data_IF_747328503421
#
_entry.id   IF_747328503421
#
_cell.length_a   1.000
_cell.length_b   1.000
_cell.length_c   1.000
_cell.angle_alpha   90.00
_cell.angle_beta   90.00
_cell.angle_gamma   90.00
#
_symmetry.space_group_name_H-M   'P 1'
#
loop_
_entity.id
_entity.type
_entity.pdbx_description
1 polymer ?
#
# COMPACT_ATOMS: atom_id res chain seq x y z
N UNK A 1 24.37 4.13 0.86
CA UNK A 1 23.69 4.80 1.60
C UNK A 1 21.96 4.05 1.35
N UNK A 2 21.87 3.66 3.23
CA UNK A 2 20.27 3.66 3.31
C UNK A 2 19.36 4.67 2.47
N UNK A 3 18.42 3.72 1.82
CA UNK A 3 17.20 5.05 1.57
C UNK A 3 16.82 5.63 3.04
N UNK A 4 16.71 7.05 2.91
CA UNK A 4 16.36 8.13 4.02
C UNK A 4 14.65 7.08 4.69
N UNK A 5 13.86 6.99 3.68
CA UNK A 5 12.60 6.44 3.64
C UNK A 5 13.25 5.04 4.77
N UNK A 6 13.35 4.31 4.44
CA UNK A 6 13.90 2.83 4.97
C UNK A 6 14.53 2.79 6.23
N UNK A 7 15.26 4.43 6.83
CA UNK A 7 16.14 4.50 8.01
C UNK A 7 14.64 4.97 9.06
N UNK A 8 13.64 5.98 8.41
CA UNK A 8 12.27 6.68 8.98
C UNK A 8 11.77 5.55 9.23
N UNK A 9 11.67 4.32 8.46
CA UNK A 9 10.45 2.85 9.10
C UNK A 9 10.74 2.84 10.28
N UNK A 10 11.70 2.94 10.98
CA UNK A 10 11.96 2.71 12.29
C UNK A 10 10.89 3.03 13.09
N UNK A 11 10.72 4.41 13.29
CA UNK A 11 9.57 5.30 13.59
C UNK A 11 8.23 4.51 13.71
N UNK A 12 7.33 4.23 14.94
CA UNK A 12 6.08 3.64 14.83
C UNK A 12 5.44 4.19 13.78
N UNK A 13 4.72 5.35 13.58
CA UNK A 13 3.66 5.83 13.07
C UNK A 13 4.08 5.64 11.08
N UNK A 14 5.25 6.36 10.68
CA UNK A 14 5.73 6.09 9.71
C UNK A 14 5.62 4.33 8.90
N UNK A 15 6.38 3.54 10.10
CA UNK A 15 6.15 2.48 9.38
C UNK A 15 4.57 1.62 9.63
N UNK A 16 3.72 2.14 10.31
CA UNK A 16 2.20 2.09 10.30
C UNK A 16 1.49 2.72 8.75
N UNK A 17 2.13 3.89 8.32
CA UNK A 17 1.79 4.67 7.29
C UNK A 17 2.19 3.86 6.06
N UNK A 18 3.12 3.65 6.22
CA UNK A 18 4.20 2.57 5.14
C UNK A 18 3.45 1.62 4.84
N UNK A 19 3.03 0.47 5.71
CA UNK A 19 1.85 -0.77 5.50
C UNK A 19 0.86 -0.55 4.63
N UNK A 20 -0.24 0.57 5.00
CA UNK A 20 -1.04 1.17 4.76
C UNK A 20 -1.39 1.72 3.18
N UNK A 21 0.30 1.74 2.83
CA UNK A 21 0.33 2.44 1.57
C UNK A 21 0.72 0.70 0.89
N UNK A 22 1.31 -0.11 1.40
CA UNK A 22 2.40 -1.22 0.44
C UNK A 22 1.85 -2.53 1.01
N UNK A 23 0.61 -2.51 1.66
CA UNK A 23 -0.09 -3.81 1.61
C UNK A 23 -0.40 -5.22 0.43
N UNK A 24 0.72 -6.28 0.70
CA UNK A 24 0.62 -7.47 -0.44
C UNK A 24 -0.29 -8.70 0.66
N UNK A 25 -0.56 -9.15 -0.67
CA UNK A 25 -1.43 -10.63 -0.38
C UNK A 25 -2.45 -10.66 -0.44
N UNK A 26 -3.06 -11.93 0.07
CA UNK A 26 -4.48 -11.90 -0.45
C UNK A 26 -5.38 -11.19 -0.11
N UNK A 27 -6.27 -11.05 -0.85
CA UNK A 27 -8.22 -9.96 -0.11
C UNK A 27 -8.97 -10.63 0.04
N UNK A 28 -9.65 -11.50 1.03
CA UNK A 28 -10.18 -12.35 0.92
C UNK A 28 -11.87 -11.97 0.92
N UNK A 29 -12.02 -10.55 1.26
CA UNK A 29 -13.12 -9.54 1.49
C UNK A 29 -13.12 -8.56 0.02
N UNK A 30 -12.02 -8.52 -1.22
CA UNK A 30 -12.21 -7.55 -1.96
C UNK A 30 -13.44 -7.48 -2.56
N UNK A 31 -13.71 -8.69 -3.34
CA UNK A 31 -15.27 -9.02 -3.77
C UNK A 31 -16.51 -7.86 -3.28
N UNK A 32 -16.75 -7.48 -2.18
CA UNK A 32 -17.48 -6.96 -1.55
C UNK A 32 -17.50 -5.37 -2.40
N UNK A 33 -16.07 -4.90 -2.79
CA UNK A 33 -16.27 -3.87 -3.69
C UNK A 33 -16.88 -3.49 -4.89
N UNK A 34 -17.11 -4.83 -5.73
CA UNK A 34 -18.07 -4.76 -6.87
C UNK A 34 -19.65 -4.67 -6.48
N UNK A 35 -19.76 -4.79 -5.23
CA UNK A 35 -21.48 -4.03 -5.08
C UNK A 35 -21.68 -2.94 -4.53
N UNK A 36 -20.66 -1.66 -4.65
CA UNK A 36 -20.89 -0.44 -4.42
C UNK A 36 -19.98 0.59 -5.59
N UNK A 37 -20.25 1.70 -5.41
CA UNK A 37 -19.75 2.68 -6.04
C UNK A 37 -20.39 2.56 -7.71
N UNK A 38 -21.30 2.02 -8.10
CA UNK A 38 -22.00 2.22 -9.04
C UNK A 38 -22.25 3.46 -9.78
N UNK A 39 -22.52 4.17 -8.92
CA UNK A 39 -23.10 5.61 -9.10
C UNK A 39 -22.07 6.73 -9.22
N UNK A 40 -20.78 6.68 -9.19
CA UNK A 40 -19.69 7.01 -9.03
C UNK A 40 -18.80 7.53 -10.32
N UNK A 41 -18.77 8.67 -10.90
CA UNK A 41 -17.93 8.53 -12.02
C UNK A 41 -16.69 8.24 -11.96
N UNK A 42 -15.72 8.54 -11.41
CA UNK A 42 -14.66 7.19 -11.33
C UNK A 42 -14.57 5.85 -10.80
N UNK A 43 -15.34 5.07 -11.60
CA UNK A 43 -15.13 3.56 -10.68
C UNK A 43 -14.69 2.98 -10.83
N UNK A 44 -13.24 3.02 -11.42
CA UNK A 44 -11.73 2.26 -11.98
C UNK A 44 -11.19 2.56 -10.61
N UNK A 45 -10.88 3.65 -10.15
CA UNK A 45 -10.27 4.70 -9.15
C UNK A 45 -11.10 4.15 -7.77
N UNK A 46 -12.44 4.04 -7.65
CA UNK A 46 -13.00 3.80 -6.47
C UNK A 46 -13.02 2.19 -6.34
N UNK A 47 -12.89 1.46 -7.02
CA UNK A 47 -12.42 -0.31 -7.14
C UNK A 47 -11.23 -0.42 -6.65
N UNK A 48 -9.63 0.64 -6.97
CA UNK A 48 -8.96 0.59 -6.57
C UNK A 48 -8.43 0.58 -5.09
N UNK A 49 -9.24 2.21 -4.83
CA UNK A 49 -8.73 2.30 -3.38
C UNK A 49 -9.92 1.06 -2.25
N UNK A 50 -10.77 1.10 -2.97
CA UNK A 50 -11.85 0.12 -1.80
C UNK A 50 -10.92 -1.53 -1.75
N UNK A 51 -10.61 -1.93 -3.24
CA UNK A 51 -9.48 -3.26 -2.30
C UNK A 51 -8.40 -2.68 -1.39
N UNK A 52 -7.79 -1.52 -1.59
CA UNK A 52 -6.88 -1.56 -0.43
C UNK A 52 -7.64 -0.79 0.94
N UNK A 53 -8.73 -0.42 0.72
CA UNK A 53 -9.30 -0.35 2.15
C UNK A 53 -9.50 -1.35 2.86
N UNK A 54 -9.97 -2.75 2.02
CA UNK A 54 -10.53 -3.88 2.59
C UNK A 54 -9.69 -4.78 2.78
N UNK A 55 -8.33 -4.44 2.33
CA UNK A 55 -7.49 -5.26 3.09
C UNK A 55 -6.56 -4.56 4.59
N UNK A 56 -6.76 -3.42 4.18
CA UNK A 56 -6.24 -2.23 5.57
C UNK A 56 -7.16 -2.81 6.67
N UNK A 57 -8.30 -3.19 6.66
CA UNK A 57 -9.57 -3.42 7.87
C UNK A 57 -8.75 -4.66 8.63
N UNK A 58 -8.39 -5.67 7.39
CA UNK A 58 -7.92 -6.54 8.22
C UNK A 58 -6.52 -6.68 8.87
N UNK A 59 -5.15 -5.61 7.91
CA UNK A 59 -4.53 -5.17 8.80
C UNK A 59 -4.76 -4.41 9.82
N UNK A 60 -5.24 -3.62 10.51
CA UNK A 60 -5.49 -2.83 11.37
C UNK A 60 -6.10 -4.10 12.69
N UNK A 61 -7.04 -4.08 12.40
CA UNK A 61 -7.51 -5.18 13.35
C UNK A 61 -6.66 -6.16 13.51
N UNK A 62 -5.51 -6.65 12.91
CA UNK A 62 -4.63 -7.07 13.23
C UNK A 62 -3.23 -6.49 14.40
N UNK A 63 -3.14 -5.16 14.04
CA UNK A 63 -2.40 -4.45 14.65
C UNK A 63 -2.93 -4.20 16.13
N UNK A 64 -4.17 -4.27 15.89
CA UNK A 64 -5.12 -4.13 17.47
C UNK A 64 -4.45 -4.67 18.34
N UNK A 65 -5.53 -5.91 17.79
CA UNK A 65 -5.34 -7.65 18.36
C UNK A 65 -3.83 -7.93 19.12
N UNK A 66 -2.98 -7.44 18.23
CA UNK A 66 -1.62 -7.86 18.96
C UNK A 66 -0.83 -6.66 20.00
N UNK A 67 -1.11 -4.92 19.56
CA UNK A 67 -0.34 -4.33 20.39
C UNK A 67 -1.28 -3.60 21.48
N UNK A 68 -2.48 -4.25 21.96
CA UNK A 68 -3.79 -3.50 23.12
C UNK A 68 -4.41 -2.48 22.28
N UNK A 69 -5.59 -2.15 23.24
CA UNK A 69 -6.33 -1.11 22.96
C UNK A 69 -6.45 0.08 23.64
N UNK A 70 -5.04 0.59 24.09
CA UNK A 70 -4.70 1.84 23.90
C UNK A 70 -4.27 2.51 22.30
N UNK A 71 -3.59 1.14 21.25
CA UNK A 71 -3.11 1.57 20.07
C UNK A 71 -4.19 1.83 18.95
N UNK A 72 -5.60 1.36 19.56
CA UNK A 72 -6.77 1.24 18.54
C UNK A 72 -7.41 2.69 18.34
N UNK A 73 -7.53 3.61 18.98
CA UNK A 73 -8.13 4.87 18.73
C UNK A 73 -6.73 5.20 18.05
N UNK A 74 -6.12 5.39 17.48
CA UNK A 74 -4.83 5.96 16.56
C UNK A 74 -4.79 5.13 15.76
N UNK A 75 -4.60 3.89 15.48
CA UNK A 75 -4.88 3.25 14.38
C UNK A 75 -5.93 3.40 13.56
N UNK A 76 -7.26 3.92 14.11
CA UNK A 76 -8.31 3.52 13.63
C UNK A 76 -8.17 5.61 12.95
N UNK A 77 -8.30 6.40 13.46
CA UNK A 77 -8.15 7.70 13.14
C UNK A 77 -7.22 7.95 12.33
N UNK A 78 -6.06 7.14 12.33
CA UNK A 78 -4.83 7.11 11.08
C UNK A 78 -5.35 6.63 9.97
N UNK A 79 -6.05 5.81 10.17
CA UNK A 79 -7.11 5.17 9.09
C UNK A 79 -8.29 5.54 8.21
N UNK A 80 -8.70 6.37 9.06
CA UNK A 80 -9.96 7.55 8.67
C UNK A 80 -9.53 8.40 8.09
N UNK A 81 -7.89 8.86 8.25
CA UNK A 81 -7.13 9.83 7.95
C UNK A 81 -6.43 9.58 6.48
N UNK A 82 -6.19 8.61 6.61
CA UNK A 82 -5.95 7.57 5.10
C UNK A 82 -6.20 7.47 4.03
N UNK A 83 -7.59 6.93 4.65
CA UNK A 83 -9.03 6.59 3.98
C UNK A 83 -9.41 8.03 3.36
N UNK A 84 -9.81 9.73 3.59
CA UNK A 84 -9.78 10.74 3.23
C UNK A 84 -8.71 11.24 2.66
N UNK A 85 -7.73 11.41 2.78
CA UNK A 85 -6.48 11.66 2.02
C UNK A 85 -6.36 11.12 0.89
N UNK A 86 -6.45 9.87 0.74
CA UNK A 86 -6.64 8.95 -0.78
C UNK A 86 -7.50 9.85 -1.87
N UNK A 87 -8.51 9.68 -0.65
CA UNK A 87 -9.84 10.25 -1.94
C UNK A 87 -9.49 11.54 -1.88
N UNK A 88 -9.12 12.16 -1.35
CA UNK A 88 -8.86 13.69 -1.70
C UNK A 88 -7.64 13.87 -2.85
N UNK A 89 -6.50 13.34 -2.99
CA UNK A 89 -5.41 13.10 -3.66
C UNK A 89 -5.95 12.94 -5.10
N UNK A 90 -7.51 12.39 -5.41
CA UNK A 90 -7.51 12.20 -6.79
C UNK A 90 -7.52 13.48 -7.95
N UNK A 91 -7.63 14.50 -7.29
CA UNK A 91 -7.71 15.59 -8.44
C UNK A 91 -9.10 15.42 -9.33
N UNK A 92 -10.11 15.14 -8.84
CA UNK A 92 -11.31 14.57 -9.28
C UNK A 92 -11.70 16.06 -9.59
N UNK A 93 -11.76 16.34 -11.11
CA UNK A 93 -12.51 16.97 -12.11
C UNK A 93 -13.84 17.85 -11.80
N UNK A 94 -14.76 17.32 -10.71
CA UNK A 94 -16.15 17.23 -10.13
C UNK A 94 -16.24 17.29 -8.36
N UNK A 95 -16.78 18.78 -8.33
CA UNK A 95 -16.38 19.53 -6.96
C UNK A 95 -16.94 18.63 -5.82
N UNK A 96 -16.93 19.08 -4.54
CA UNK A 96 -16.86 18.45 -3.31
C UNK A 96 -17.78 17.10 -3.07
N UNK A 97 -18.93 17.04 -4.18
CA UNK A 97 -19.91 16.37 -3.35
C UNK A 97 -19.58 15.00 -4.04
N UNK A 98 -18.94 14.81 -5.21
CA UNK A 98 -18.19 13.47 -5.68
C UNK A 98 -17.15 12.71 -3.96
N UNK A 99 -16.60 13.77 -3.78
CA UNK A 99 -15.38 13.06 -2.42
C UNK A 99 -16.60 12.45 -1.34
N UNK A 100 -17.39 13.87 -0.95
CA UNK A 100 -18.50 12.47 0.05
C UNK A 100 -19.06 11.38 -0.23
N UNK A 101 -19.25 11.94 -1.43
CA UNK A 101 -19.89 10.26 -2.17
C UNK A 101 -18.82 9.08 -2.10
N UNK A 102 -17.82 9.38 -2.81
CA UNK A 102 -17.00 8.42 -2.26
C UNK A 102 -16.65 8.09 -1.04
N UNK A 103 -16.38 8.07 0.11
CA UNK A 103 -16.14 8.16 0.83
C UNK A 103 -17.09 7.58 2.05
N UNK A 104 -18.48 8.26 1.75
CA UNK A 104 -20.07 7.50 1.86
C UNK A 104 -19.63 5.85 1.69
N UNK A 105 -19.33 5.78 0.46
CA UNK A 105 -19.40 4.76 -0.38
C UNK A 105 -18.43 3.43 0.51
N UNK A 106 -17.03 4.36 0.73
CA UNK A 106 -16.21 3.51 1.29
C UNK A 106 -16.63 2.77 2.72
N UNK A 107 -17.33 3.96 3.66
CA UNK A 107 -17.38 3.63 5.07
C UNK A 107 -18.63 2.71 4.82
N UNK A 108 -19.63 2.89 3.96
CA UNK A 108 -20.47 1.66 3.77
C UNK A 108 -20.13 0.65 3.79
N UNK A 109 -18.94 0.34 2.39
CA UNK A 109 -18.44 -1.33 2.96
C UNK A 109 -17.46 -1.60 4.28
N UNK A 110 -16.65 -0.15 4.31
CA UNK A 110 -15.90 -0.99 5.92
C UNK A 110 -17.16 -1.42 6.99
N UNK A 111 -18.65 -0.90 7.27
CA UNK A 111 -19.47 -1.24 8.03
C UNK A 111 -20.12 -2.47 7.45
N UNK A 112 -19.64 -2.95 6.25
CA UNK A 112 -20.40 -4.47 6.04
C UNK A 112 -19.35 -5.49 6.24
N UNK A 113 -18.15 -5.18 5.77
CA UNK A 113 -16.74 -5.86 6.86
C UNK A 113 -16.74 -6.05 7.54
N UNK A 114 -16.96 -5.06 8.67
CA UNK A 114 -16.86 -5.37 9.98
C UNK A 114 -17.81 -5.91 10.51
N UNK A 115 -19.30 -5.98 9.71
CA UNK A 115 -20.47 -6.99 10.30
C UNK A 115 -20.09 -8.24 9.84
N UNK A 116 -19.16 -8.77 9.03
CA UNK A 116 -18.88 -9.83 8.29
C UNK A 116 -17.47 -10.78 9.25
N UNK A 117 -16.67 -9.94 9.73
CA UNK A 117 -15.76 -10.09 10.77
C UNK A 117 -16.67 -10.19 12.23
N UNK A 118 -17.58 -9.68 12.86
CA UNK A 118 -18.15 -9.65 14.17
C UNK A 118 -18.88 -11.13 14.25
N UNK A 119 -19.65 -12.00 12.91
CA UNK A 119 -20.51 -13.13 12.11
C UNK A 119 -19.34 -14.27 12.51
N UNK A 120 -18.01 -14.16 12.35
CA UNK A 120 -16.61 -14.78 12.10
C UNK A 120 -16.39 -14.41 13.67
N UNK A 121 -16.93 -14.57 14.69
CA UNK A 121 -16.90 -14.41 16.16
C UNK A 121 -15.34 -13.35 16.41
N UNK A 122 -15.11 -12.35 15.48
CA UNK A 122 -14.01 -11.67 16.17
C UNK A 122 -14.54 -10.68 16.90
N UNK A 123 -14.15 -10.33 18.06
CA UNK A 123 -14.28 -9.64 18.90
C UNK A 123 -14.31 -8.15 18.58
N UNK A 124 -15.32 -7.54 19.00
CA UNK A 124 -15.26 -5.67 18.30
C UNK A 124 -14.93 -4.81 19.19
N UNK A 125 -14.20 -5.37 19.61
CA UNK A 125 -12.29 -4.35 20.91
C UNK A 125 -11.66 -3.85 19.61
N UNK A 126 -11.32 -5.36 18.94
CA UNK A 126 -10.37 -5.36 17.59
C UNK A 126 -10.45 -4.67 16.28
N UNK A 127 -11.88 -4.46 16.40
CA UNK A 127 -12.59 -3.65 15.10
C UNK A 127 -12.52 -2.44 15.26
N UNK A 128 -12.23 -1.09 14.81
CA UNK A 128 -12.29 0.29 14.80
C UNK A 128 -14.07 0.65 14.23
N UNK A 129 -14.12 1.23 15.73
CA UNK A 129 -15.66 1.57 15.36
C UNK A 129 -15.64 3.20 14.41
N UNK A 130 -16.64 2.83 13.34
CA UNK A 130 -16.65 3.87 12.58
C UNK A 130 -18.60 4.72 12.77
N UNK A 131 -18.81 4.78 13.80
CA UNK A 131 -20.51 5.32 13.85
C UNK A 131 -20.68 6.18 13.86
N UNK A 132 -19.74 6.95 14.63
CA UNK A 132 -19.47 8.54 14.84
C UNK A 132 -18.60 9.26 13.54
N UNK A 133 -18.63 8.56 12.45
CA UNK A 133 -17.82 9.36 11.49
C UNK A 133 -19.45 10.18 10.75
N UNK A 134 -19.29 11.34 10.71
CA UNK A 134 -19.96 12.18 10.29
C UNK A 134 -19.12 12.57 8.91
N UNK A 135 -19.91 13.11 8.08
CA UNK A 135 -19.69 13.80 6.45
C UNK A 135 -20.95 15.14 6.35
N UNK A 136 -19.80 16.16 6.12
CA UNK A 136 -18.66 15.82 5.26
C UNK A 136 -17.31 15.80 6.40
N UNK A 137 -16.45 14.86 6.10
CA UNK A 137 -14.73 15.08 6.95
C UNK A 137 -14.24 16.32 7.04
N UNK A 138 -14.23 16.68 7.59
CA UNK A 138 -12.71 18.17 7.75
C UNK A 138 -11.67 17.46 8.19
N UNK A 139 -11.12 17.28 6.77
CA UNK A 139 -9.27 17.05 6.32
C UNK A 139 -8.83 17.73 6.94
N UNK A 140 -8.92 19.14 7.04
CA UNK A 140 -8.21 19.80 7.66
C UNK A 140 -7.81 19.44 9.70
N UNK A 141 -8.96 19.17 10.04
CA UNK A 141 -8.79 18.54 11.27
C UNK A 141 -8.02 17.29 11.78
N UNK A 142 -8.55 16.22 10.73
CA UNK A 142 -7.94 15.15 10.73
C UNK A 142 -6.18 14.82 10.45
N UNK A 143 -5.97 16.18 9.46
CA UNK A 143 -4.53 15.88 8.99
C UNK A 143 -3.78 16.66 10.56
N UNK A 144 -4.38 17.53 10.94
CA UNK A 144 -3.89 18.08 12.37
C UNK A 144 -4.14 17.21 13.70
N UNK A 145 -4.83 15.87 13.42
CA UNK A 145 -4.78 15.14 14.71
C UNK A 145 -3.64 14.30 13.97
N UNK A 146 -3.92 13.70 12.77
CA UNK A 146 -2.46 12.57 12.46
C UNK A 146 -1.19 13.60 13.06
N UNK A 147 -0.58 14.71 12.67
CA UNK A 147 0.71 15.28 13.19
C UNK A 147 0.67 15.39 14.50
N UNK A 148 -0.54 15.77 15.42
CA UNK A 148 -0.43 15.79 17.11
C UNK A 148 0.17 14.24 17.35
N UNK A 149 -0.64 12.95 16.61
CA UNK A 149 -0.64 11.95 17.03
C UNK A 149 1.01 11.23 16.88
N UNK A 150 1.28 11.24 15.50
CA UNK A 150 2.13 11.06 15.25
C UNK A 150 3.45 11.76 15.47
N UNK A 151 3.51 12.79 15.79
CA UNK A 151 4.94 13.26 16.90
C UNK A 151 4.62 12.86 18.38
N UNK A 152 3.60 12.68 19.25
CA UNK A 152 3.45 12.16 20.33
C UNK A 152 3.45 10.45 20.35
N UNK A 153 3.37 9.73 19.45
CA UNK A 153 4.02 8.34 19.28
C UNK A 153 5.01 7.99 18.94
N UNK A 154 5.45 8.91 17.88
CA UNK A 154 7.41 9.05 17.62
C UNK A 154 8.23 9.26 18.74
N UNK A 155 7.55 10.01 19.73
CA UNK A 155 8.18 10.85 20.53
C UNK A 155 9.58 10.13 21.52
N UNK A 156 9.20 8.89 22.22
CA UNK A 156 9.95 8.06 22.61
C UNK A 156 10.85 7.80 21.72
N UNK A 157 11.08 7.17 20.82
CA UNK A 157 11.46 6.45 20.00
C UNK A 157 12.49 7.40 19.80
N UNK A 158 12.23 8.78 19.50
CA UNK A 158 12.89 9.87 18.90
C UNK A 158 14.02 10.42 19.95
N UNK A 159 13.32 10.42 20.58
CA UNK A 159 14.40 10.37 22.35
C UNK A 159 15.30 9.64 22.53
N UNK A 160 15.31 8.19 22.24
CA UNK A 160 16.35 7.64 22.55
C UNK A 160 17.32 7.85 21.01
N UNK A 161 16.72 7.89 19.83
CA UNK A 161 17.58 8.03 18.61
C UNK A 161 18.02 9.05 19.04
N UNK A 162 17.99 10.07 19.57
CA UNK A 162 18.92 11.39 19.60
C UNK A 162 19.35 11.48 20.88
N UNK A 163 19.28 11.29 21.92
CA UNK A 163 20.08 11.39 22.83
C UNK A 163 20.97 10.00 23.11
N UNK A 164 20.40 8.66 22.50
CA UNK A 164 21.43 7.29 23.40
C UNK A 164 22.25 6.94 22.59
N UNK A 165 21.89 7.76 20.88
CA UNK A 165 22.28 6.95 19.54
C UNK A 165 23.01 7.86 18.77
N UNK A 166 24.12 7.44 18.27
CA UNK A 166 25.12 8.29 17.00
C UNK A 166 24.66 8.24 15.14
N UNK A 167 24.44 7.08 15.70
CA UNK A 167 24.07 6.19 13.78
C UNK A 167 22.93 6.83 13.61
N UNK A 168 22.78 7.76 12.18
CA UNK A 168 21.91 8.15 11.20
C UNK A 168 21.05 8.68 12.53
N UNK A 169 21.93 9.71 13.37
CA UNK A 169 21.08 11.02 14.38
C UNK A 169 20.45 11.75 13.23
N UNK A 170 21.05 12.70 12.14
CA UNK A 170 21.03 13.44 11.07
C UNK A 170 19.84 13.51 10.67
N UNK A 171 19.07 12.01 10.41
CA UNK A 171 18.14 11.58 9.85
C UNK A 171 16.52 12.28 10.80
N UNK A 172 17.31 10.99 11.66
CA UNK A 172 15.37 11.48 12.62
C UNK A 172 16.08 12.88 13.23
N UNK A 173 17.04 13.86 13.14
CA UNK A 173 17.10 14.99 13.58
C UNK A 173 16.00 15.96 12.98
N UNK A 174 16.52 15.84 11.54
CA UNK A 174 16.18 16.43 10.61
C UNK A 174 14.38 16.24 10.80
N UNK A 175 13.78 15.08 10.60
CA UNK A 175 12.32 14.53 11.04
C UNK A 175 11.87 15.23 11.89
N UNK A 176 12.79 15.19 12.97
CA UNK A 176 12.20 15.75 14.62
C UNK A 176 11.67 17.26 14.68
N UNK A 177 13.03 17.66 14.12
CA UNK A 177 12.87 19.32 13.54
C UNK A 177 11.82 19.63 12.88
N UNK A 178 11.06 19.12 12.02
CA UNK A 178 9.72 19.42 10.74
C UNK A 178 8.52 19.04 11.76
N UNK A 179 8.36 17.76 12.76
CA UNK A 179 7.71 17.42 13.11
C UNK A 179 7.40 18.10 14.45
N UNK A 180 8.57 18.85 15.43
CA UNK A 180 8.07 19.39 16.64
C UNK A 180 7.16 20.68 16.72
N UNK A 181 7.09 21.32 15.76
CA UNK A 181 6.01 22.29 15.30
C UNK A 181 4.47 21.80 16.00
N UNK A 182 4.27 20.06 15.43
CA UNK A 182 2.98 19.81 16.25
C UNK A 182 3.08 19.73 17.45
N UNK A 183 4.04 19.84 18.25
CA UNK A 183 3.47 20.10 20.10
C UNK A 183 2.71 21.38 20.25
N UNK A 184 3.03 22.62 19.41
CA UNK A 184 1.95 23.75 19.64
C UNK A 184 0.62 22.97 19.40
N UNK A 185 0.24 23.10 18.52
CA UNK A 185 -1.39 21.66 18.47
C UNK A 185 -1.44 21.06 19.72
N UNK A 186 -0.92 20.27 19.58
CA UNK A 186 -0.95 19.41 21.27
C UNK A 186 -0.92 20.15 22.56
N UNK A 187 -0.36 21.38 23.02
CA UNK A 187 -0.60 22.06 23.79
C UNK A 187 -2.19 22.63 24.07
N UNK A 188 -2.13 23.69 22.36
CA UNK A 188 -3.30 24.39 22.72
C UNK A 188 -4.56 23.10 22.29
N UNK A 189 -4.58 22.01 22.12
CA UNK A 189 -5.82 20.86 22.07
C UNK A 189 -5.77 20.00 23.28
N UNK A 190 -4.67 20.37 23.67
CA UNK A 190 -4.94 19.20 24.66
C UNK A 190 -4.42 19.18 25.79
N UNK A 191 -3.74 20.37 26.27
CA UNK A 191 -2.83 20.70 28.01
C UNK A 191 -3.63 21.97 28.08
N UNK A 192 -4.33 22.88 27.08
CA UNK A 192 -4.54 24.64 27.63
C UNK A 192 -6.16 24.24 28.39
N UNK A 193 -6.03 24.76 29.51
CA UNK A 193 -7.21 24.85 30.70
C UNK A 193 -8.62 25.37 29.74
N UNK A 194 -9.46 24.12 30.28
CA UNK A 194 -11.00 24.47 29.98
C UNK A 194 -10.78 23.03 28.19
N UNK A 195 -9.90 22.93 27.78
CA UNK A 195 -10.09 22.09 26.78
C UNK A 195 -10.84 20.36 27.13
N UNK A 196 -11.54 19.64 26.51
CA UNK A 196 -11.75 18.47 26.60
C UNK A 196 -10.98 17.71 25.62
N UNK A 197 -10.65 16.80 26.85
CA UNK A 197 -9.63 15.51 26.62
C UNK A 197 -10.07 14.67 25.27
N UNK A 198 -11.27 15.15 24.44
CA UNK A 198 -12.11 13.86 23.36
C UNK A 198 -11.18 14.18 21.88
N UNK A 199 -10.89 15.38 22.24
CA UNK A 199 -9.92 15.64 20.44
C UNK A 199 -8.65 15.54 20.88
N UNK A 200 -8.19 15.08 21.87
CA UNK A 200 -6.85 15.13 22.00
C UNK A 200 -6.41 13.36 21.67
N UNK A 201 -5.35 13.32 20.33
CA UNK A 201 -4.72 11.98 20.72
C UNK A 201 -4.03 10.76 21.85
N UNK A 202 -4.92 9.62 21.94
CA UNK A 202 -4.47 9.02 22.71
C UNK A 202 -2.77 9.36 23.63
N UNK A 203 -1.72 9.11 22.71
CA UNK A 203 -0.31 9.34 23.28
C UNK A 203 -0.59 10.90 23.72
N UNK A 204 -0.93 12.07 23.14
CA UNK A 204 -0.98 12.85 23.61
C UNK A 204 -1.29 13.55 24.70
N UNK A 205 -2.43 13.03 25.41
CA UNK A 205 -2.44 12.79 26.36
C UNK A 205 -1.77 13.52 27.54
N UNK A 206 -0.61 12.71 27.49
CA UNK A 206 0.75 12.79 28.76
C UNK A 206 1.34 14.35 27.94
N UNK A 207 1.83 15.02 29.44
CA UNK A 207 2.31 15.91 29.03
C UNK A 207 4.02 15.89 28.97
N UNK A 208 4.37 15.06 28.79
CA UNK A 208 6.02 14.32 28.38
C UNK A 208 6.59 14.45 26.90
N UNK A 209 5.78 14.63 26.30
CA UNK A 209 6.26 15.33 24.68
C UNK A 209 6.50 16.93 24.82
N UNK A 210 7.48 17.09 25.54
CA UNK A 210 8.18 18.91 25.57
C UNK A 210 9.29 18.34 24.45
N UNK A 211 9.22 19.11 23.66
CA UNK A 211 10.02 18.64 22.09
C UNK A 211 11.84 19.46 23.21
N UNK A 212 11.82 20.05 24.05
CA UNK A 212 13.15 20.89 24.52
C UNK A 212 13.68 19.43 25.59
N UNK A 213 12.87 18.79 26.03
CA UNK A 213 13.21 17.26 26.57
C UNK A 213 14.29 16.42 25.55
N UNK A 214 14.18 16.69 24.37
CA UNK A 214 14.79 15.77 23.61
C UNK A 214 16.06 17.08 23.11
N UNK A 215 15.96 18.03 22.85
CA UNK A 215 16.72 19.75 22.48
C UNK A 215 18.20 19.72 23.79
N UNK A 216 17.44 19.47 24.82
CA UNK A 216 18.39 19.66 26.28
C UNK A 216 19.39 18.13 26.63
N UNK A 217 18.70 17.04 26.03
CA UNK A 217 19.93 15.87 25.99
C UNK A 217 20.17 15.52 24.47
N UNK A 218 20.41 16.31 23.60
CA UNK A 218 20.88 15.79 22.54
C UNK A 218 22.21 15.70 22.01
N UNK A 219 22.52 13.99 21.23
CA UNK A 219 23.55 13.51 21.53
C UNK A 219 24.57 13.08 20.35
N UNK A 220 23.79 14.37 19.19
CA UNK A 220 24.58 14.30 18.12
C UNK A 220 26.01 14.39 17.55
N UNK A 221 26.64 13.07 16.49
CA UNK A 221 27.58 14.48 16.10
C UNK A 221 28.03 14.77 14.71
N UNK A 222 26.90 14.51 13.98
CA UNK A 222 26.06 15.19 12.86
C UNK A 222 24.95 15.96 13.02
N UNK A 223 25.01 16.93 13.74
CA UNK A 223 23.33 17.43 13.26
C UNK A 223 23.82 18.75 12.10
N UNK A 224 23.05 18.60 10.71
CA UNK A 224 23.08 18.90 10.10
C UNK A 224 22.78 20.79 10.26
N UNK A 225 23.96 21.52 9.69
CA UNK A 225 23.09 23.24 9.86
C UNK A 225 22.24 23.65 9.65
N UNK A 226 21.50 24.19 10.64
CA UNK A 226 19.97 24.48 10.86
C UNK A 226 19.94 25.37 9.56
N UNK A 227 19.24 24.67 8.62
CA UNK A 227 18.36 25.13 7.59
C UNK A 227 18.11 26.35 7.58
N UNK A 228 18.94 27.05 6.42
CA UNK A 228 18.80 28.96 6.73
C UNK A 228 17.44 28.92 6.04
N UNK A 229 16.60 28.77 7.45
CA UNK A 229 14.97 29.57 6.57
C UNK A 229 15.47 29.70 5.21
N UNK A 230 14.76 29.34 4.11
CA UNK A 230 14.35 29.57 2.68
C UNK A 230 13.97 30.66 2.80
N UNK A 231 14.98 32.06 2.51
CA UNK A 231 14.49 33.63 2.28
C UNK A 231 13.08 33.29 1.46
N UNK A 232 12.30 33.89 2.80
CA UNK A 232 10.79 34.22 2.08
C UNK A 232 10.72 35.08 1.02
N UNK A 233 11.44 34.28 -0.34
CA UNK A 233 11.17 35.31 -1.42
C UNK A 233 9.77 35.71 -1.90
N UNK A 234 9.58 37.02 -1.88
CA UNK A 234 8.73 38.01 -2.06
C UNK A 234 7.32 37.14 -3.69
N UNK A 235 6.39 37.69 -3.38
CA UNK A 235 5.21 36.64 -4.36
C UNK A 235 5.79 36.94 -5.58
N UNK A 236 6.61 38.15 -5.42
CA UNK A 236 6.87 38.46 -6.73
C UNK A 236 7.91 37.54 -8.25
N UNK A 237 8.85 37.26 -7.17
CA UNK A 237 9.97 36.40 -7.01
C UNK A 237 9.55 34.98 -7.48
N UNK A 238 8.50 34.42 -6.69
CA UNK A 238 8.36 32.91 -6.81
C UNK A 238 7.73 33.07 -7.95
N UNK A 239 6.22 33.82 -8.15
CA UNK A 239 5.60 34.09 -9.48
C UNK A 239 6.49 33.98 -10.58
N UNK A 240 8.02 34.99 -10.95
CA UNK A 240 8.85 35.01 -11.85
C UNK A 240 9.34 33.81 -11.93
N UNK A 241 9.81 32.62 -10.57
CA UNK A 241 10.55 31.65 -10.87
C UNK A 241 9.55 30.69 -11.31
N UNK A 242 8.12 30.59 -11.21
CA UNK A 242 6.78 29.90 -11.62
C UNK A 242 6.94 30.37 -13.10
N UNK A 243 6.99 31.30 -13.81
CA UNK A 243 6.95 31.35 -15.20
C UNK A 243 7.79 30.75 -15.84
N UNK A 244 8.92 31.31 -15.37
CA UNK A 244 10.22 30.49 -15.68
C UNK A 244 10.47 29.18 -15.85
N UNK A 245 9.83 28.48 -15.00
CA UNK A 245 9.90 26.91 -14.47
C UNK A 245 8.60 26.56 -15.69
N UNK A 246 7.88 27.14 -15.73
CA UNK A 246 6.26 27.06 -16.91
C UNK A 246 6.79 26.92 -18.46
N UNK A 247 7.84 27.63 -18.56
CA UNK A 247 8.27 27.93 -20.08
C UNK A 247 9.34 26.69 -20.15
N UNK A 248 9.91 26.88 -19.08
CA UNK A 248 10.62 25.65 -19.60
C UNK A 248 10.53 24.50 -19.50
N UNK A 249 9.28 23.96 -18.63
CA UNK A 249 8.55 22.53 -19.42
C UNK A 249 7.72 22.96 -20.29
N UNK A 250 6.97 23.87 -20.73
CA UNK A 250 6.59 23.69 -22.08
C UNK A 250 7.64 23.75 -23.27
N UNK A 251 8.81 23.89 -23.08
CA UNK A 251 9.30 23.64 -24.29
C UNK A 251 9.93 22.36 -23.89
N UNK A 252 10.28 21.72 -23.01
CA UNK A 252 10.59 20.63 -22.95
C UNK A 252 9.39 19.33 -23.51
N UNK A 253 7.96 19.86 -23.25
CA UNK A 253 7.09 19.05 -23.73
C UNK A 253 6.79 19.05 -25.43
N UNK A 254 7.19 19.79 -25.36
CA UNK A 254 7.61 20.47 -27.15
C UNK A 254 8.51 19.48 -27.71
N UNK A 255 9.56 19.41 -27.35
CA UNK A 255 10.75 18.62 -27.39
C UNK A 255 10.41 16.89 -27.66
N UNK A 256 9.94 16.85 -26.46
CA UNK A 256 9.46 15.61 -26.53
C UNK A 256 8.21 15.06 -26.60
N UNK A 257 7.20 15.95 -27.86
CA UNK A 257 6.03 15.83 -28.73
C UNK A 257 6.43 15.74 -30.24
N UNK A 258 7.94 15.92 -30.47
CA UNK A 258 9.06 15.47 -31.04
C UNK A 258 9.46 14.19 -31.13
N UNK A 259 8.64 13.35 -30.95
CA UNK A 259 9.34 11.61 -31.31
C UNK A 259 10.36 11.62 -32.30
N UNK A 260 11.62 11.13 -32.03
CA UNK A 260 11.81 10.41 -33.89
C UNK A 260 11.38 9.36 -34.20
N UNK A 261 10.23 8.84 -33.45
CA UNK A 261 9.41 7.86 -34.08
C UNK A 261 7.95 8.41 -33.98
N UNK A 262 7.62 8.51 -35.05
CA UNK A 262 6.12 9.08 -35.39
C UNK A 262 5.52 7.50 -36.09
N UNK A 263 4.30 7.23 -35.39
CA UNK A 263 4.11 6.09 -36.33
C UNK A 263 2.61 6.27 -37.51
N UNK A 264 2.95 7.40 -37.83
CA UNK A 264 2.61 7.89 -38.77
C UNK A 264 3.62 7.71 -40.37
N UNK A 265 4.68 7.12 -39.48
CA UNK A 265 6.21 6.75 -40.89
C UNK A 265 5.92 5.39 -41.36
N UNK A 266 5.46 5.33 -42.55
CA UNK A 266 5.38 4.00 -43.29
C UNK A 266 6.56 2.51 -42.69
N UNK A 267 7.69 3.70 -42.16
CA UNK A 267 8.92 2.60 -41.92
C UNK A 267 8.64 1.84 -40.17
N UNK A 268 7.88 2.53 -39.78
CA UNK A 268 7.45 2.26 -38.21
C UNK A 268 6.25 0.94 -38.52
N UNK A 269 5.49 0.87 -39.29
CA UNK A 269 4.74 0.09 -39.68
C UNK A 269 5.30 -1.31 -40.83
N UNK A 270 6.28 -0.83 -40.75
CA UNK A 270 7.29 -2.40 -41.72
C UNK A 270 7.82 -2.67 -40.10
N UNK A 271 8.38 -1.83 -39.50
CA UNK A 271 9.50 -2.85 -38.35
C UNK A 271 8.26 -3.34 -37.43
N UNK A 272 6.89 -3.03 -37.46
CA UNK A 272 6.00 -3.62 -36.02
C UNK A 272 5.41 -5.36 -37.37
N UNK A 273 5.51 -4.64 -38.15
CA UNK A 273 4.70 -5.97 -39.44
C UNK A 273 5.81 -7.31 -39.20
N UNK A 274 7.29 -6.37 -39.34
CA UNK A 274 8.30 -7.58 -39.65
C UNK A 274 8.18 -8.94 -38.16
N UNK A 275 8.54 -7.55 -36.71
CA UNK A 275 8.46 -8.03 -35.40
C UNK A 275 7.05 -9.04 -35.18
N UNK A 276 6.11 -8.97 -35.52
CA UNK A 276 4.75 -9.82 -35.50
C UNK A 276 5.61 -10.89 -36.68
N UNK A 277 6.00 -10.91 -37.74
CA UNK A 277 5.98 -12.37 -38.50
C UNK A 277 7.07 -13.07 -37.71
N UNK A 278 8.52 -12.67 -37.36
CA UNK A 278 9.27 -12.92 -36.75
C UNK A 278 8.88 -13.61 -35.40
N UNK A 279 7.81 -13.18 -34.80
CA UNK A 279 7.15 -13.98 -33.42
C UNK A 279 6.41 -14.94 -33.68
N UNK A 280 5.50 -15.22 -34.65
CA UNK A 280 4.87 -16.07 -35.39
C UNK A 280 5.64 -17.26 -35.91
N UNK A 281 7.00 -16.93 -36.84
CA UNK A 281 7.34 -17.70 -37.08
C UNK A 281 8.35 -18.80 -36.51
N UNK A 282 8.76 -18.20 -34.77
CA UNK A 282 9.18 -18.49 -34.07
C UNK A 282 8.29 -19.25 -33.11
N UNK A 283 6.98 -19.18 -32.87
CA UNK A 283 6.15 -20.05 -32.31
C UNK A 283 5.94 -21.26 -33.38
N UNK A 284 5.82 -21.01 -34.60
CA UNK A 284 5.66 -22.55 -35.52
C UNK A 284 6.77 -22.99 -35.62
N UNK A 285 8.25 -22.53 -35.46
CA UNK A 285 8.98 -23.81 -35.65
C UNK A 285 9.43 -24.13 -33.68
N UNK A 286 9.01 -23.22 -32.88
CA UNK A 286 9.05 -24.22 -31.88
C UNK A 286 7.80 -25.19 -31.72
N UNK A 287 6.44 -24.94 -32.16
CA UNK A 287 5.33 -25.84 -32.26
C UNK A 287 6.06 -26.89 -33.20
N UNK A 288 6.59 -27.13 -33.94
CA UNK A 288 7.24 -28.19 -34.85
C UNK A 288 8.33 -29.06 -34.13
N UNK A 289 9.84 -27.99 -33.53
CA UNK A 289 10.45 -28.70 -32.93
C UNK A 289 10.50 -29.42 -31.87
N UNK A 290 9.82 -28.59 -30.96
CA UNK A 290 9.57 -28.77 -29.07
C UNK A 290 8.51 -29.86 -29.28
N UNK A 291 8.59 -31.22 -28.29
CA UNK A 291 7.17 -31.71 -28.07
C UNK A 291 6.15 -31.06 -26.94
N UNK A 292 6.07 -29.56 -27.69
CA UNK A 292 4.97 -28.66 -26.88
C UNK A 292 3.37 -29.05 -27.59
N UNK A 293 3.25 -29.75 -28.39
CA UNK A 293 1.64 -30.05 -28.80
C UNK A 293 1.92 -31.42 -27.81
N UNK A 294 2.40 -32.46 -27.32
CA UNK A 294 2.60 -33.35 -26.45
C UNK A 294 2.18 -32.97 -25.41
N UNK A 295 2.76 -31.97 -24.65
CA UNK A 295 2.83 -31.07 -23.65
C UNK A 295 1.37 -30.40 -23.49
N UNK A 296 0.97 -29.78 -23.91
CA UNK A 296 -0.20 -29.34 -24.07
C UNK A 296 -1.49 -30.37 -24.32
N UNK A 297 -1.27 -31.42 -25.03
CA UNK A 297 -2.40 -32.70 -25.32
C UNK A 297 -2.30 -32.99 -23.93
N UNK A 298 -0.84 -33.61 -23.18
CA UNK A 298 -1.09 -34.42 -21.84
C UNK A 298 -1.67 -33.11 -20.51
N UNK A 299 -1.16 -31.65 -20.98
CA UNK A 299 -2.32 -31.08 -19.63
C UNK A 299 -3.76 -30.97 -20.05
N UNK A 300 -4.34 -30.71 -21.01
CA UNK A 300 -5.84 -30.94 -21.15
C UNK A 300 -6.20 -32.37 -21.22
N UNK A 301 -5.69 -33.65 -21.44
CA UNK A 301 -5.83 -34.56 -21.16
C UNK A 301 -6.19 -34.77 -19.80
N UNK A 302 -5.55 -34.36 -19.17
CA UNK A 302 -4.96 -34.24 -17.01
C UNK A 302 -6.22 -33.60 -16.84
N UNK A 303 -6.27 -32.07 -17.70
CA UNK A 303 -7.56 -31.49 -16.91
C UNK A 303 -9.24 -32.00 -16.98
N UNK A 304 -9.10 -32.95 -17.97
CA UNK A 304 -10.21 -33.77 -18.61
C UNK A 304 -10.44 -34.95 -17.05
N UNK A 305 -9.54 -35.30 -17.05
CA UNK A 305 -9.22 -36.78 -16.00
C UNK A 305 -9.52 -36.46 -14.55
N UNK A 306 -9.04 -34.91 -14.53
CA UNK A 306 -9.33 -34.36 -13.29
C UNK A 306 -10.74 -34.59 -12.78
N UNK A 307 -11.88 -33.66 -14.29
CA UNK A 307 -13.18 -33.44 -14.35
C UNK A 307 -14.21 -34.75 -13.97
N UNK A 308 -13.98 -35.82 -14.65
CA UNK A 308 -14.70 -36.77 -14.54
C UNK A 308 -14.44 -37.09 -13.61
N UNK A 309 -13.52 -37.33 -12.46
CA UNK A 309 -12.97 -37.81 -11.05
C UNK A 309 -13.71 -36.93 -9.47
N UNK A 310 -14.66 -36.12 -10.40
CA UNK A 310 -15.11 -34.72 -9.03
C UNK A 310 -16.67 -35.55 -8.84
N UNK A 311 -17.40 -36.83 -9.36
CA UNK A 311 -18.74 -36.71 -9.59
C UNK A 311 -19.16 -37.96 -8.89
N UNK A 312 -18.10 -38.53 -7.54
CA UNK A 312 -18.02 -39.52 -6.94
C UNK A 312 -18.21 -39.57 -5.26
N UNK A 313 -18.51 -39.69 -4.82
CA UNK A 313 -19.41 -38.80 -3.35
C UNK A 313 -18.45 -39.72 -2.48
N UNK A 314 -17.92 -38.60 -1.55
CA UNK A 314 -16.97 -39.00 -0.18
C UNK A 314 -17.45 -40.02 0.58
N UNK A 315 -16.25 -40.32 0.96
CA UNK A 315 -16.03 -40.95 2.41
C UNK A 315 -14.31 -40.45 2.75
N UNK A 316 -14.20 -40.59 4.23
CA UNK A 316 -13.29 -40.01 5.05
C UNK A 316 -12.00 -41.43 5.09
N UNK A 317 -10.87 -41.23 5.29
CA UNK A 317 -9.88 -41.09 6.08
C UNK A 317 -8.36 -41.10 5.30
N UNK A 318 -8.07 -40.31 6.46
CA UNK A 318 -6.29 -40.51 6.92
C UNK A 318 -5.07 -40.31 6.28
N UNK A 319 -4.09 -39.64 6.81
CA UNK A 319 -2.64 -40.61 6.49
C UNK A 319 -2.12 -39.97 5.40
N UNK A 320 -0.74 -39.26 5.55
CA UNK A 320 0.69 -39.18 5.55
C UNK A 320 1.58 -40.51 4.59
N UNK A 321 2.18 -39.98 3.70
CA UNK A 321 3.34 -39.64 4.28
C UNK A 321 4.18 -39.58 2.56
N UNK A 322 5.47 -38.91 2.69
CA UNK A 322 6.16 -39.00 1.68
C UNK A 322 6.64 -39.05 0.40
N UNK A 323 7.41 -38.25 -0.28
CA UNK A 323 8.06 -38.25 -1.33
C UNK A 323 9.14 -39.70 -1.17
N UNK A 324 8.75 -40.50 -2.60
CA UNK A 324 10.56 -41.34 -2.99
C UNK A 324 10.79 -41.31 -4.31
N UNK A 325 11.40 -40.39 -4.65
CA UNK A 325 12.04 -40.80 -6.23
C UNK A 325 12.91 -41.94 -5.80
N UNK A 326 12.74 -42.48 -6.90
CA UNK A 326 13.44 -43.72 -6.96
C UNK A 326 14.24 -44.37 -7.98
N UNK A 327 15.32 -43.44 -8.82
CA UNK A 327 15.57 -44.06 -9.99
C UNK A 327 16.90 -44.89 -9.51
N UNK A 328 16.35 -46.00 -10.42
CA UNK A 328 17.33 -47.37 -10.29
C UNK A 328 17.08 -48.46 -11.72
N UNK A 329 18.04 -48.40 -12.62
CA UNK A 329 18.94 -48.94 -13.37
C UNK A 329 17.95 -50.33 -14.11
N UNK A 330 18.22 -50.30 -15.80
CA UNK A 330 18.88 -50.79 -16.44
C UNK A 330 18.99 -51.93 -15.73
N UNK A 331 18.49 -53.67 -16.03
CA UNK A 331 19.28 -54.77 -17.04
C UNK A 331 17.70 -55.71 -17.40
N UNK A 332 17.47 -55.87 -18.20
CA UNK A 332 17.82 -57.05 -19.46
C UNK A 332 16.36 -57.46 -20.61
N UNK A 333 17.04 -57.06 -21.90
CA UNK A 333 16.62 -57.24 -22.66
C UNK A 333 16.34 -58.48 -23.18
N UNK A 334 14.92 -58.73 -23.31
CA UNK A 334 14.84 -60.04 -24.04
C UNK A 334 14.43 -59.89 -25.16
N UNK A 335 15.18 -60.20 -26.57
CA UNK A 335 15.01 -60.08 -27.87
C UNK A 335 14.20 -61.77 -28.02
N UNK A 336 13.14 -61.75 -29.10
CA UNK A 336 12.23 -62.74 -29.75
C UNK A 336 12.63 -63.12 -30.63
N UNK A 337 13.24 -64.72 -30.65
CA UNK A 337 13.72 -65.59 -32.01
C UNK A 337 12.88 -65.72 -32.45
N UNK A 338 12.30 -65.37 -33.55
CA UNK A 338 11.07 -66.42 -34.55
C UNK A 338 11.81 -68.05 -34.85
N UNK A 339 11.24 -69.13 -34.87
CA UNK A 339 10.84 -70.36 -35.62
C UNK A 339 9.58 -70.44 -36.37
N UNK A 340 9.66 -70.37 -37.96
CA UNK A 340 8.67 -70.78 -38.40
C UNK A 340 8.92 -72.76 -38.64
N UNK A 341 8.23 -73.36 -38.93
CA UNK A 341 8.29 -74.58 -39.12
C UNK A 341 7.02 -75.03 -40.19
N UNK A 342 7.36 -75.74 -41.45
CA UNK A 342 6.05 -75.80 -42.41
C UNK A 342 4.74 -76.85 -42.22
#
# INVERSE_FOLDING_TARGET
MADEASVLNELPSLSFDYQLDNLSGKCDHCNSCHQYGSNLNNKFFFQLLCHRLVKNIEYIRSTIYLNGQDVKQIRCEDFIYWMANNVNKLNVKKGKNEINDIINELINIWRYINGILERKGIDKTDLCDITNIELPLNLIDLKQKKMMSDYCENFDKLYTKLTNNKNKCNIFYNYFMDSKEAYDLVLEKCHKSGTSNSSCPYFCRSKRHDPKIILDKLNCTEIPAPKKQEILITQDQCNAEKDSLTSRLEQAMVAASNPAFNYSDPRSVFLILFTFWGTFLTFYFLYKVTPFGSFIRNNLLKKKLVKENFDELVDDESVYDYSESVNRNMQNVGYKISYNSD
#
